data_IF_101588808037
#
_entry.id   IF_101588808037
#
_cell.length_a   1.000
_cell.length_b   1.000
_cell.length_c   1.000
_cell.angle_alpha   90.00
_cell.angle_beta   90.00
_cell.angle_gamma   90.00
#
_symmetry.space_group_name_H-M   'P 1'
#
loop_
_entity.id
_entity.type
_entity.pdbx_description
1 polymer ?
#
# COMPACT_ATOMS: atom_id res chain seq x y z
N UNK A 1 20.14 -16.31 34.59
CA UNK A 1 18.28 -16.78 34.10
C UNK A 1 18.19 -16.67 32.31
N UNK A 2 18.06 -17.82 32.46
CA UNK A 2 17.86 -18.45 30.57
C UNK A 2 16.84 -17.19 30.62
N UNK A 3 17.16 -16.11 28.83
CA UNK A 3 16.37 -15.40 28.30
C UNK A 3 15.38 -16.10 27.77
N UNK A 4 13.90 -15.28 27.99
CA UNK A 4 12.44 -16.52 26.92
C UNK A 4 13.16 -16.40 26.05
N UNK A 5 12.75 -17.11 25.17
CA UNK A 5 12.70 -17.84 23.81
C UNK A 5 12.55 -16.99 22.59
N UNK A 6 11.97 -16.38 23.27
CA UNK A 6 11.12 -14.92 22.33
C UNK A 6 11.97 -13.47 22.15
N UNK A 7 12.20 -13.56 22.97
CA UNK A 7 13.07 -12.33 23.21
C UNK A 7 14.44 -12.52 22.23
N UNK A 8 15.00 -13.79 22.79
CA UNK A 8 16.02 -14.35 22.08
C UNK A 8 16.22 -14.36 20.66
N UNK A 9 15.32 -14.60 20.12
CA UNK A 9 14.66 -14.78 18.58
C UNK A 9 14.87 -13.08 18.29
N UNK A 10 14.09 -12.22 19.03
CA UNK A 10 13.97 -11.05 18.05
C UNK A 10 14.87 -9.99 18.00
N UNK A 11 15.86 -10.34 18.89
CA UNK A 11 17.45 -10.07 19.36
C UNK A 11 18.54 -10.55 18.12
N UNK A 12 18.39 -11.73 17.78
CA UNK A 12 18.60 -12.27 16.25
C UNK A 12 18.11 -11.72 15.04
N UNK A 13 17.28 -11.83 14.93
CA UNK A 13 16.51 -10.59 14.34
C UNK A 13 16.44 -9.50 13.91
N UNK A 14 16.63 -9.12 14.98
CA UNK A 14 17.56 -7.09 14.64
C UNK A 14 18.36 -6.99 14.60
N UNK A 15 19.73 -8.16 15.07
CA UNK A 15 20.97 -8.00 14.62
C UNK A 15 21.08 -8.49 13.22
N UNK A 16 20.20 -9.77 12.32
CA UNK A 16 20.52 -10.41 11.24
C UNK A 16 20.26 -9.14 10.45
N UNK A 17 18.71 -8.38 10.39
CA UNK A 17 18.62 -7.39 9.90
C UNK A 17 19.31 -5.98 9.61
N UNK A 18 20.04 -5.65 10.61
CA UNK A 18 21.24 -4.92 10.68
C UNK A 18 22.32 -5.11 9.64
N UNK A 19 22.84 -6.57 10.05
CA UNK A 19 24.09 -6.67 9.09
C UNK A 19 23.62 -7.39 8.01
N UNK A 20 22.52 -7.96 7.10
CA UNK A 20 21.98 -7.92 5.47
C UNK A 20 21.84 -6.56 5.31
N UNK A 21 21.53 -5.61 5.99
CA UNK A 21 20.92 -4.20 5.27
C UNK A 21 21.88 -3.35 5.08
N UNK A 22 23.48 -3.66 5.37
CA UNK A 22 24.54 -3.04 5.35
C UNK A 22 25.20 -3.87 4.70
N UNK A 23 25.49 -5.09 4.77
CA UNK A 23 26.36 -6.50 4.43
C UNK A 23 26.44 -7.06 3.38
N UNK A 24 25.01 -7.27 2.91
CA UNK A 24 23.92 -8.11 2.32
C UNK A 24 24.11 -9.10 2.42
N UNK A 25 23.47 -9.98 1.63
CA UNK A 25 23.13 -11.17 1.94
C UNK A 25 24.54 -12.39 2.00
N UNK A 26 25.43 -11.97 1.54
CA UNK A 26 26.19 -12.51 1.64
C UNK A 26 27.20 -12.50 2.89
N UNK A 27 27.19 -11.58 4.00
CA UNK A 27 27.03 -11.26 5.25
C UNK A 27 27.13 -12.77 5.97
N UNK A 28 28.18 -13.45 6.94
CA UNK A 28 28.17 -14.14 7.19
C UNK A 28 27.52 -14.19 8.65
N UNK A 29 26.79 -15.46 8.96
CA UNK A 29 26.14 -15.52 10.18
C UNK A 29 26.76 -15.65 11.01
N UNK A 30 28.58 -16.07 11.42
CA UNK A 30 28.79 -15.54 12.99
C UNK A 30 29.13 -14.46 12.92
N UNK A 31 28.83 -13.24 12.20
CA UNK A 31 28.95 -11.67 11.77
C UNK A 31 27.21 -11.15 12.97
N UNK A 32 26.51 -11.95 12.33
CA UNK A 32 25.51 -11.46 13.01
C UNK A 32 25.01 -12.00 14.60
N UNK A 33 25.82 -13.53 14.76
CA UNK A 33 25.71 -13.95 16.50
C UNK A 33 26.61 -13.16 16.96
N UNK A 34 27.62 -12.40 16.42
CA UNK A 34 28.29 -11.28 17.36
C UNK A 34 27.64 -10.11 17.67
N UNK A 35 26.83 -9.16 16.69
CA UNK A 35 26.37 -8.32 16.56
C UNK A 35 25.01 -8.53 17.85
N UNK A 36 24.35 -9.85 17.57
CA UNK A 36 23.03 -10.27 18.70
C UNK A 36 23.92 -10.81 20.08
N UNK A 37 25.28 -10.83 20.74
CA UNK A 37 25.37 -11.08 21.54
C UNK A 37 25.37 -12.83 21.94
N UNK A 38 24.97 -13.68 21.15
CA UNK A 38 24.89 -14.85 20.80
C UNK A 38 26.44 -15.39 20.22
N UNK A 39 25.98 -17.74 20.28
CA UNK A 39 26.73 -18.49 19.98
C UNK A 39 26.41 -18.13 18.64
N UNK A 40 26.44 -18.71 17.22
CA UNK A 40 26.37 -19.21 16.20
C UNK A 40 25.61 -19.98 16.20
N UNK A 41 25.83 -21.15 17.20
CA UNK A 41 25.04 -22.44 17.27
C UNK A 41 23.65 -22.00 18.09
N UNK A 42 23.15 -20.75 18.63
CA UNK A 42 22.53 -20.92 19.14
C UNK A 42 21.58 -20.03 17.80
N UNK A 43 21.75 -19.45 16.96
CA UNK A 43 21.30 -18.58 15.89
C UNK A 43 20.88 -19.83 14.85
N UNK A 44 21.42 -21.15 14.91
CA UNK A 44 21.43 -22.38 14.10
C UNK A 44 19.66 -23.16 14.85
N UNK A 45 19.84 -22.69 16.15
CA UNK A 45 18.78 -23.15 17.19
C UNK A 45 17.60 -22.87 16.32
N UNK A 46 17.36 -21.49 16.34
CA UNK A 46 16.19 -20.52 16.02
C UNK A 46 15.92 -20.64 14.55
N UNK A 47 17.13 -20.82 13.58
CA UNK A 47 16.58 -20.91 12.18
C UNK A 47 17.27 -21.62 11.73
N UNK A 48 16.97 -22.74 11.08
CA UNK A 48 17.73 -24.11 10.13
C UNK A 48 18.71 -23.11 9.32
N UNK A 49 18.44 -22.25 8.65
CA UNK A 49 19.50 -21.87 7.56
C UNK A 49 19.44 -20.62 7.73
N UNK A 50 20.80 -19.91 6.94
CA UNK A 50 21.26 -18.49 6.67
C UNK A 50 19.68 -17.87 5.80
N UNK A 51 19.50 -18.82 4.70
CA UNK A 51 17.80 -18.18 3.77
C UNK A 51 16.43 -18.23 5.00
N UNK A 52 16.35 -18.75 5.80
CA UNK A 52 15.47 -18.80 6.39
C UNK A 52 15.42 -17.14 7.51
N UNK A 53 17.16 -17.49 8.41
CA UNK A 53 17.11 -16.31 8.71
C UNK A 53 17.10 -15.21 8.06
N UNK A 54 17.54 -14.75 6.81
CA UNK A 54 17.44 -13.82 5.87
C UNK A 54 15.97 -13.35 5.86
N UNK A 55 15.43 -14.28 5.09
CA UNK A 55 13.54 -13.85 5.00
C UNK A 55 13.45 -13.56 6.31
N UNK A 56 13.20 -14.15 7.25
CA UNK A 56 12.74 -13.69 8.42
C UNK A 56 13.02 -12.49 9.02
N UNK A 57 14.18 -11.97 8.68
CA UNK A 57 14.87 -10.80 8.85
C UNK A 57 14.35 -9.42 8.15
N UNK A 58 14.05 -9.94 6.75
CA UNK A 58 13.72 -9.20 6.23
C UNK A 58 11.66 -8.78 5.82
N UNK A 59 11.14 -9.92 6.83
CA UNK A 59 9.96 -9.71 7.00
C UNK A 59 9.56 -8.57 7.98
N UNK A 60 8.65 -7.91 7.28
CA UNK A 60 7.99 -6.91 7.88
C UNK A 60 6.83 -6.98 8.57
N UNK A 61 7.22 -7.21 10.00
CA UNK A 61 6.30 -7.61 10.81
C UNK A 61 5.08 -6.80 10.55
N UNK A 62 3.90 -7.34 9.92
CA UNK A 62 2.60 -6.95 9.88
C UNK A 62 2.07 -6.94 11.46
N UNK A 63 2.46 -5.63 12.60
CA UNK A 63 1.85 -5.25 13.31
C UNK A 63 0.56 -4.65 12.87
N UNK A 64 -0.69 -4.83 13.31
CA UNK A 64 -2.23 -4.36 12.83
C UNK A 64 -1.55 -3.09 11.97
N UNK A 65 -2.35 -3.15 10.91
CA UNK A 65 -1.87 -2.18 10.51
C UNK A 65 -3.15 -0.95 10.74
N UNK A 66 -2.85 -0.43 11.74
CA UNK A 66 -4.13 0.66 12.45
C UNK A 66 -4.35 1.42 11.46
N UNK A 67 -3.65 2.07 10.38
CA UNK A 67 -4.20 2.88 9.36
C UNK A 67 -5.47 2.11 8.19
N UNK A 68 -5.26 0.89 7.75
CA UNK A 68 -6.43 0.38 7.31
C UNK A 68 -7.43 0.10 7.94
N UNK A 69 -7.49 -0.34 9.16
CA UNK A 69 -8.61 -0.48 10.28
C UNK A 69 -9.65 1.02 10.43
N UNK A 70 -8.65 2.31 10.71
CA UNK A 70 -9.07 3.45 10.61
C UNK A 70 -9.65 3.94 9.00
N UNK A 71 -8.97 3.76 8.81
CA UNK A 71 -9.61 4.05 7.12
C UNK A 71 -11.14 3.28 6.66
N UNK A 72 -11.28 2.49 7.09
CA UNK A 72 -12.22 1.81 6.50
C UNK A 72 -13.38 1.89 7.41
N UNK A 73 -13.37 2.20 9.09
CA UNK A 73 -13.99 2.41 10.02
C UNK A 73 -14.32 4.04 9.98
N UNK A 74 -13.56 4.69 9.38
CA UNK A 74 -13.93 5.85 9.38
C UNK A 74 -14.56 6.66 7.86
N UNK A 75 -14.87 5.29 7.34
CA UNK A 75 -15.92 5.19 5.40
C UNK A 75 -17.04 6.13 5.99
N UNK A 76 -17.64 7.19 5.21
CA UNK A 76 -18.76 7.48 5.15
C UNK A 76 -18.80 8.39 6.54
N UNK A 77 -18.11 8.65 7.57
CA UNK A 77 -18.43 9.66 8.56
C UNK A 77 -16.74 10.44 8.57
N UNK A 78 -15.62 10.25 8.36
CA UNK A 78 -14.57 11.05 8.32
C UNK A 78 -14.57 12.04 7.45
N UNK A 79 -13.90 13.22 7.47
CA UNK A 79 -13.75 13.98 6.04
C UNK A 79 -12.81 13.29 5.13
N UNK A 80 -12.65 12.74 3.90
CA UNK A 80 -11.83 12.18 2.75
C UNK A 80 -10.46 12.04 2.99
N UNK A 81 -10.75 13.63 2.88
CA UNK A 81 -8.81 14.70 2.91
C UNK A 81 -8.07 14.23 3.82
N UNK A 82 -9.21 14.38 5.10
CA UNK A 82 -8.42 13.62 6.50
C UNK A 82 -8.08 12.53 6.89
N UNK A 83 -8.82 11.32 6.06
CA UNK A 83 -8.65 10.09 6.10
C UNK A 83 -7.48 10.04 5.22
N UNK A 84 -8.02 10.43 3.88
CA UNK A 84 -6.68 9.97 3.07
C UNK A 84 -5.10 10.18 3.29
N UNK A 85 -4.89 11.66 3.91
CA UNK A 85 -4.02 12.44 3.97
C UNK A 85 -2.97 11.33 5.39
N UNK A 86 -3.86 11.19 6.49
CA UNK A 86 -3.44 10.00 7.89
C UNK A 86 -3.24 8.82 7.09
N UNK A 87 -3.82 8.16 6.19
CA UNK A 87 -3.26 6.74 5.75
C UNK A 87 -2.11 6.70 4.92
N UNK A 88 -2.18 7.72 3.91
CA UNK A 88 -0.91 8.33 3.27
C UNK A 88 0.18 7.92 3.59
N UNK A 89 -0.19 8.90 4.68
CA UNK A 89 1.60 9.41 5.73
C UNK A 89 1.61 8.08 6.75
N UNK A 90 1.12 6.92 6.93
CA UNK A 90 1.50 5.93 7.75
C UNK A 90 1.70 4.74 6.41
N UNK A 91 0.77 5.12 5.44
CA UNK A 91 1.72 4.03 4.22
C UNK A 91 2.54 4.15 3.53
N UNK A 92 3.22 5.62 3.59
CA UNK A 92 4.20 6.05 3.26
C UNK A 92 4.94 5.18 4.36
N UNK A 93 5.43 5.84 5.26
CA UNK A 93 6.44 5.15 6.41
C UNK A 93 6.20 3.83 6.74
N UNK A 94 5.12 2.92 6.30
CA UNK A 94 5.76 1.79 6.11
C UNK A 94 6.61 1.56 4.68
N UNK A 95 6.02 1.87 3.65
CA UNK A 95 6.84 1.69 2.00
C UNK A 95 8.28 1.97 2.22
N UNK A 96 8.72 2.65 2.92
CA UNK A 96 10.32 3.05 3.42
C UNK A 96 10.89 1.68 3.90
N UNK A 97 9.99 1.42 4.96
CA UNK A 97 10.52 0.25 5.50
C UNK A 97 10.51 -1.01 4.82
N UNK A 98 9.50 -0.87 3.79
CA UNK A 98 9.42 -2.38 3.32
C UNK A 98 9.83 -2.93 1.75
N UNK A 99 10.04 -1.43 1.14
CA UNK A 99 10.89 -1.32 -0.25
C UNK A 99 12.61 -1.65 -0.29
N UNK A 100 13.42 -1.14 0.70
CA UNK A 100 14.29 -1.43 0.85
C UNK A 100 14.99 -3.20 1.09
N UNK A 101 13.81 -3.62 2.33
CA UNK A 101 14.29 -4.80 2.00
C UNK A 101 13.47 -6.03 0.93
N UNK A 102 12.20 -5.86 0.37
CA UNK A 102 12.01 -6.27 -0.84
C UNK A 102 13.05 -6.05 -1.94
N UNK A 103 14.07 -5.21 -2.04
CA UNK A 103 14.70 -5.01 -2.73
C UNK A 103 15.94 -5.99 -2.47
N UNK A 104 16.66 -5.90 -1.18
CA UNK A 104 17.43 -6.99 -1.01
C UNK A 104 17.19 -8.18 -1.11
N UNK A 105 15.71 -8.92 -0.85
CA UNK A 105 14.92 -9.78 -0.96
C UNK A 105 15.78 -10.84 -2.53
N UNK A 106 15.09 -9.58 -3.43
CA UNK A 106 15.31 -9.50 -5.10
C UNK A 106 16.86 -10.25 -5.10
N UNK A 107 17.07 -8.92 -4.89
CA UNK A 107 18.77 -9.18 -5.14
C UNK A 107 19.44 -10.23 -4.25
N UNK A 108 19.36 -10.77 -3.29
CA UNK A 108 19.89 -11.95 -2.27
C UNK A 108 19.66 -13.49 -3.61
N UNK A 109 18.88 -13.35 -4.66
CA UNK A 109 18.81 -14.65 -5.15
C UNK A 109 17.90 -15.65 -4.28
N UNK A 110 17.54 -15.34 -3.27
CA UNK A 110 17.40 -16.56 -2.15
C UNK A 110 15.80 -16.48 -2.43
N UNK A 111 15.25 -18.08 -3.07
CA UNK A 111 13.61 -18.08 -3.33
C UNK A 111 12.40 -17.74 -2.10
N UNK A 112 12.26 -17.14 -2.30
CA UNK A 112 10.71 -17.04 -0.94
C UNK A 112 10.20 -18.17 -1.43
N UNK A 113 10.06 -18.89 -0.31
CA UNK A 113 9.11 -20.30 -0.54
C UNK A 113 7.16 -19.68 -1.08
N UNK A 114 6.98 -20.39 -1.90
CA UNK A 114 5.46 -20.04 -2.01
C UNK A 114 4.69 -19.70 -0.88
N UNK A 115 4.44 -18.71 0.02
CA UNK A 115 3.69 -18.83 0.99
C UNK A 115 2.57 -18.25 0.51
N UNK A 116 1.87 -18.67 -0.46
CA UNK A 116 0.44 -18.73 -0.72
C UNK A 116 -0.06 -19.88 0.27
N UNK A 117 -0.36 -19.21 1.31
CA UNK A 117 -1.50 -19.62 2.12
C UNK A 117 -2.74 -19.58 0.96
N UNK A 118 -2.95 -21.03 0.58
CA UNK A 118 -4.32 -20.92 -0.17
C UNK A 118 -5.89 -20.24 0.12
N UNK A 119 -5.73 -18.91 -0.46
CA UNK A 119 -6.54 -17.55 0.00
C UNK A 119 -6.32 -16.75 0.49
N UNK A 120 -5.05 -16.17 0.94
CA UNK A 120 -4.32 -15.12 1.27
C UNK A 120 -3.48 -14.44 -0.06
N UNK A 121 -4.48 -13.17 -0.22
CA UNK A 121 -3.47 -12.59 -1.04
C UNK A 121 -2.25 -11.60 -0.91
N UNK A 122 -1.11 -12.00 -1.49
CA UNK A 122 0.27 -10.72 -1.26
C UNK A 122 -0.13 -9.52 -0.47
N UNK A 123 0.44 -9.26 0.75
CA UNK A 123 0.61 -7.99 1.38
C UNK A 123 -0.04 -6.67 0.59
N UNK A 124 0.83 -6.08 -0.60
CA UNK A 124 0.52 -5.28 -1.71
C UNK A 124 -0.92 -5.07 -1.83
N UNK A 125 -1.10 -6.62 -2.45
CA UNK A 125 -2.75 -6.52 -2.65
C UNK A 125 -3.65 -6.59 -1.65
N UNK A 126 -3.51 -7.05 -0.61
CA UNK A 126 -4.83 -6.53 0.75
C UNK A 126 -4.56 -5.17 0.47
N UNK A 127 -3.40 -4.39 1.18
CA UNK A 127 -3.78 -2.89 0.77
C UNK A 127 -4.26 -2.43 -0.11
N UNK A 128 -4.18 -2.73 -1.37
CA UNK A 128 -4.87 -2.50 -2.86
C UNK A 128 -6.01 -2.44 -2.73
N UNK A 129 -7.02 -3.81 -1.85
CA UNK A 129 -8.16 -3.90 -1.63
C UNK A 129 -8.83 -2.98 -0.70
N UNK A 130 -8.06 -2.86 0.50
CA UNK A 130 -8.33 -2.32 1.59
C UNK A 130 -9.00 -0.67 1.06
N UNK A 131 -8.20 0.20 0.25
CA UNK A 131 -8.07 1.34 0.07
C UNK A 131 -9.70 1.41 -1.64
N UNK A 132 -9.67 0.23 -2.35
CA UNK A 132 -10.66 -0.12 -3.14
C UNK A 132 -12.03 -0.07 -2.34
N UNK A 133 -11.97 -0.80 -1.36
CA UNK A 133 -12.82 -0.76 -0.20
C UNK A 133 -13.59 0.63 0.09
N UNK A 134 -12.47 1.46 1.18
CA UNK A 134 -12.66 3.13 0.96
C UNK A 134 -13.35 3.63 -0.20
N UNK A 135 -12.89 3.40 -1.11
CA UNK A 135 -13.50 4.74 -2.12
C UNK A 135 -14.64 4.13 -2.74
N UNK A 136 -14.83 2.82 -2.72
CA UNK A 136 -16.27 1.91 -3.20
C UNK A 136 -17.27 2.51 -1.79
N UNK A 137 -16.84 2.32 -0.51
CA UNK A 137 -18.01 2.91 0.46
C UNK A 137 -17.97 4.70 0.55
N UNK A 138 -17.25 5.73 0.12
CA UNK A 138 -17.04 7.08 -0.02
C UNK A 138 -18.09 7.63 -1.45
N UNK A 139 -18.21 6.53 -2.25
CA UNK A 139 -19.08 6.77 -3.90
C UNK A 139 -20.57 5.99 -3.19
N UNK A 140 -20.62 5.63 -2.35
CA UNK A 140 -21.68 5.10 -2.21
C UNK A 140 -22.52 5.57 -1.23
N UNK A 141 -21.62 6.04 -0.50
CA UNK A 141 -22.04 7.74 0.29
C UNK A 141 -22.72 8.77 -0.29
N UNK A 142 -22.11 8.72 -1.53
CA UNK A 142 -21.98 10.20 -2.22
C UNK A 142 -21.65 11.18 -1.82
N UNK A 143 -20.09 11.25 -1.18
CA UNK A 143 -19.16 11.91 -0.96
C UNK A 143 -17.97 11.87 -1.88
N UNK A 144 -17.99 10.95 -3.12
CA UNK A 144 -16.74 11.29 -4.05
C UNK A 144 -17.66 10.43 -5.36
N UNK A 145 -17.31 10.96 -6.03
CA UNK A 145 -17.83 10.15 -7.82
C UNK A 145 -16.81 10.35 -8.92
N UNK A 146 -16.35 8.84 -8.75
CA UNK A 146 -15.20 8.48 -9.27
C UNK A 146 -15.72 6.80 -10.24
N UNK A 147 -14.95 6.94 -11.48
CA UNK A 147 -15.47 5.84 -12.25
C UNK A 147 -14.34 4.78 -12.22
N UNK A 148 -13.75 4.36 -11.57
CA UNK A 148 -13.30 3.55 -10.98
C UNK A 148 -12.66 3.31 -9.62
N UNK A 149 -12.97 2.74 -8.22
CA UNK A 149 -12.19 3.18 -6.77
C UNK A 149 -11.41 1.85 -7.32
N UNK A 150 -11.10 0.74 -8.19
CA UNK A 150 -9.78 0.08 -8.10
C UNK A 150 -8.76 1.14 -8.86
N UNK A 151 -8.84 1.89 -9.89
CA UNK A 151 -7.93 2.79 -10.46
C UNK A 151 -7.10 3.61 -9.28
N UNK A 152 -8.60 4.30 -8.98
CA UNK A 152 -7.81 5.49 -7.55
C UNK A 152 -6.95 4.68 -6.42
N UNK A 153 -6.98 3.28 -6.36
CA UNK A 153 -6.21 2.68 -5.37
C UNK A 153 -5.07 2.45 -5.84
N UNK A 154 -4.93 2.09 -7.38
CA UNK A 154 -3.90 2.01 -7.74
C UNK A 154 -2.67 3.57 -8.12
N UNK A 155 -3.72 4.55 -8.17
CA UNK A 155 -3.32 6.01 -8.65
C UNK A 155 -2.39 6.40 -7.29
N UNK A 156 -3.48 6.10 -5.91
CA UNK A 156 -2.93 6.39 -4.90
C UNK A 156 -1.55 5.63 -4.06
N UNK A 157 -1.60 4.44 -4.50
CA UNK A 157 -0.34 3.61 -3.78
C UNK A 157 0.45 3.60 -4.86
N UNK A 158 0.48 3.78 -5.74
CA UNK A 158 1.50 3.71 -6.99
C UNK A 158 2.34 5.18 -6.72
N UNK A 159 2.26 6.42 -6.48
CA UNK A 159 1.97 7.67 -6.24
C UNK A 159 2.98 7.80 -5.14
N UNK A 160 2.98 6.84 -3.89
CA UNK A 160 3.61 6.44 -2.71
C UNK A 160 4.52 5.69 -3.18
N UNK A 161 4.25 4.84 -3.56
CA UNK A 161 5.18 3.49 -3.60
C UNK A 161 6.22 4.22 -4.76
N UNK A 162 6.16 5.15 -5.71
CA UNK A 162 7.19 5.53 -6.43
C UNK A 162 7.97 6.64 -5.68
N UNK A 163 6.90 7.61 -5.33
CA UNK A 163 7.96 8.45 -3.59
C UNK A 163 9.06 7.79 -2.89
N UNK A 164 8.38 6.62 -2.20
CA UNK A 164 9.52 5.56 -1.25
C UNK A 164 10.53 5.51 -2.71
N UNK A 165 10.43 4.64 -3.04
CA UNK A 165 11.47 3.85 -5.01
C UNK A 165 12.46 5.23 -5.00
N UNK A 166 11.95 6.39 -5.51
CA UNK A 166 13.09 7.31 -5.73
C UNK A 166 13.59 7.59 -4.31
N UNK A 167 13.04 8.37 -3.21
CA UNK A 167 13.82 8.31 -2.08
C UNK A 167 14.78 6.70 -1.81
N UNK A 168 14.61 5.80 -2.18
CA UNK A 168 15.63 4.86 -1.37
C UNK A 168 16.23 4.69 -2.38
N UNK A 169 15.83 4.86 -3.57
CA UNK A 169 17.49 4.46 -5.19
C UNK A 169 17.86 5.52 -5.16
N UNK A 170 17.37 6.75 -5.09
CA UNK A 170 18.32 8.04 -5.91
C UNK A 170 18.66 8.86 -4.95
N UNK A 171 18.03 8.79 -3.21
CA UNK A 171 17.84 9.88 -2.33
C UNK A 171 17.28 11.19 -2.69
N UNK A 172 16.39 11.05 -3.46
CA UNK A 172 15.71 12.08 -4.36
C UNK A 172 14.02 12.26 -3.72
N UNK A 173 13.68 13.03 -3.17
CA UNK A 173 12.63 13.70 -2.70
C UNK A 173 12.10 14.65 -3.04
N UNK A 174 10.80 14.19 -3.54
CA UNK A 174 9.76 15.32 -4.35
C UNK A 174 9.41 16.05 -3.20
N UNK A 175 9.77 16.99 -2.69
CA UNK A 175 9.05 17.77 -1.47
C UNK A 175 9.48 16.69 0.03
N UNK A 176 8.65 17.55 0.84
CA UNK A 176 8.53 16.82 2.21
C UNK A 176 7.09 15.67 2.06
N UNK A 177 7.58 14.52 3.15
CA UNK A 177 6.21 13.24 2.83
C UNK A 177 5.12 14.23 2.59
N UNK A 178 4.90 14.74 4.00
CA UNK A 178 3.18 15.80 3.88
C UNK A 178 3.06 16.37 2.79
N UNK A 179 3.71 17.15 2.19
CA UNK A 179 3.37 17.92 1.44
C UNK A 179 3.04 16.97 0.37
N UNK A 180 4.20 16.01 -0.14
CA UNK A 180 3.56 15.50 -1.26
C UNK A 180 2.54 14.63 -0.94
N UNK A 181 2.13 13.82 0.34
CA UNK A 181 0.53 13.23 0.29
C UNK A 181 -0.25 14.20 0.36
N UNK A 182 0.04 15.27 1.33
CA UNK A 182 -1.45 16.37 0.62
C UNK A 182 -1.77 16.88 -0.81
N UNK A 183 -0.79 17.04 -1.71
CA UNK A 183 -0.72 17.55 -2.86
C UNK A 183 -1.37 16.22 -3.66
N UNK A 184 -1.30 14.99 -3.21
CA UNK A 184 -1.60 13.75 -3.60
C UNK A 184 -3.20 13.86 -3.53
N UNK A 185 -3.42 13.75 -2.45
CA UNK A 185 -4.79 13.68 -1.65
C UNK A 185 -5.65 14.43 -2.32
N UNK A 186 -5.07 16.18 -2.40
CA UNK A 186 -6.15 17.71 -3.35
C UNK A 186 -5.90 16.81 -5.16
N UNK A 187 -5.04 16.41 -5.60
CA UNK A 187 -5.25 15.81 -6.58
C UNK A 187 -6.14 14.82 -6.86
N UNK A 188 -6.45 13.84 -6.40
CA UNK A 188 -7.08 12.58 -6.40
C UNK A 188 -9.00 13.48 -6.19
N UNK A 189 -8.51 14.09 -5.20
CA UNK A 189 -9.94 14.91 -4.34
C UNK A 189 -10.86 15.55 -5.78
N UNK A 190 -9.70 16.51 -5.78
CA UNK A 190 -10.12 17.97 -7.12
C UNK A 190 -10.84 16.79 -8.31
N UNK A 191 -10.07 15.68 -8.49
CA UNK A 191 -10.57 14.82 -9.83
C UNK A 191 -12.04 13.94 -9.52
N UNK A 192 -12.82 13.87 -8.08
CA UNK A 192 -13.51 12.77 -8.08
C UNK A 192 -14.59 13.47 -6.86
N UNK A 193 -14.80 14.64 -6.49
CA UNK A 193 -15.15 15.49 -5.81
C UNK A 193 -16.70 15.58 -6.71
N UNK A 194 -17.99 15.18 -6.46
CA UNK A 194 -19.53 15.63 -6.47
C UNK A 194 -19.39 16.58 -6.18
N UNK A 195 -20.11 17.62 -7.48
CA UNK A 195 -20.00 19.01 -7.86
C UNK A 195 -21.49 19.34 -6.98
N UNK A 196 -21.28 19.96 -5.54
CA UNK A 196 -22.13 20.58 -5.20
C UNK A 196 -22.96 21.99 -6.45
N UNK A 197 -23.89 20.98 -6.38
CA UNK A 197 -25.25 21.85 -7.54
C UNK A 197 -24.80 21.57 -8.92
N UNK A 198 -25.29 19.76 -9.03
CA UNK A 198 -25.73 19.49 -10.34
C UNK A 198 -26.85 19.31 -10.86
N UNK A 199 -27.54 20.51 -11.34
CA UNK A 199 -28.66 20.44 -12.43
C UNK A 199 -30.06 19.44 -12.09
N UNK A 200 -31.34 19.47 -11.53
CA UNK A 200 -31.63 18.95 -12.20
C UNK A 200 -32.52 19.18 -13.77
N UNK A 201 -32.07 18.13 -14.18
CA UNK A 201 -32.09 18.19 -15.97
C UNK A 201 -33.53 18.29 -16.19
N UNK A 202 -33.42 19.46 -17.12
CA UNK A 202 -35.21 19.81 -17.43
C UNK A 202 -35.59 18.92 -18.71
N UNK A 203 -36.05 18.12 -18.44
CA UNK A 203 -36.81 17.46 -19.45
C UNK A 203 -37.26 18.55 -20.82
N UNK A 204 -36.52 18.51 -21.73
CA UNK A 204 -37.30 18.94 -22.95
C UNK A 204 -37.95 18.17 -23.39
N UNK A 205 -38.92 18.47 -23.73
CA UNK A 205 -40.23 17.77 -23.75
C UNK A 205 -40.03 17.97 -25.84
N UNK A 206 -39.96 16.36 -26.00
CA UNK A 206 -39.64 15.99 -27.38
C UNK A 206 -41.44 16.75 -28.04
N UNK A 207 -41.39 17.30 -28.79
CA UNK A 207 -42.36 18.19 -29.92
C UNK A 207 -42.82 17.06 -30.40
N UNK A 208 -44.07 16.36 -30.66
CA UNK A 208 -44.65 15.47 -31.69
C UNK A 208 -44.59 16.45 -32.54
N UNK A 209 -43.82 15.64 -33.95
CA UNK A 209 -43.98 16.72 -35.17
C UNK A 209 -45.05 15.80 -35.94
N UNK A 210 -46.11 16.40 -36.42
CA UNK A 210 -47.07 15.76 -37.10
C UNK A 210 -47.19 15.80 -38.48
N UNK A 211 -46.78 14.79 -38.75
CA UNK A 211 -46.35 14.34 -40.51
C UNK A 211 -47.63 15.10 -41.33
N UNK A 212 -47.51 15.75 -42.43
CA UNK A 212 -48.02 16.65 -43.55
C UNK A 212 -47.72 15.55 -44.62
N UNK A 213 -48.84 14.30 -44.70
CA UNK A 213 -49.27 13.55 -46.19
C UNK A 213 -49.11 14.90 -47.37
N UNK A 214 -48.20 14.92 -48.33
CA UNK A 214 -49.19 15.50 -49.62
C UNK A 214 -48.70 14.09 -50.61
N UNK A 215 -49.60 14.50 -51.07
CA UNK A 215 -50.54 13.36 -52.34
C UNK A 215 -49.94 13.64 -53.64
N UNK A 216 -49.26 13.17 -54.38
CA UNK A 216 -49.94 12.46 -55.70
C UNK A 216 -48.95 13.34 -57.06
N UNK A 217 -48.71 12.90 -57.90
CA UNK A 217 -48.96 13.08 -59.84
C UNK A 217 -48.28 12.45 -60.26
N UNK A 218 -48.68 11.55 -60.88
CA UNK A 218 -48.57 11.03 -62.35
C UNK A 218 -47.25 11.79 -63.48
N UNK A 219 -46.05 10.84 -63.69
CA UNK A 219 -45.96 10.29 -64.71
C UNK A 219 -44.72 9.85 -65.00
#
# INVERSE_FOLDING_TARGET
MARPISIQTDVILEAARKVFMRDGYQAGTARIAREAGVSEGSVFKHFKSKANLFLAAMEVEAGEPAWETHLLEGAGFVEPKVALESAGLQLLKQLRLTLPRLMMVNASGVTIPNHHVPGERPCPLQKMDVLRRYFTAEVRAGRLAMASPQIQAHLFIGALAHYAWCETLFGHRSGSPTAYVRGLVETILRATLVPVGGRKGSRSSCGTIQGKKTRGINR
#
